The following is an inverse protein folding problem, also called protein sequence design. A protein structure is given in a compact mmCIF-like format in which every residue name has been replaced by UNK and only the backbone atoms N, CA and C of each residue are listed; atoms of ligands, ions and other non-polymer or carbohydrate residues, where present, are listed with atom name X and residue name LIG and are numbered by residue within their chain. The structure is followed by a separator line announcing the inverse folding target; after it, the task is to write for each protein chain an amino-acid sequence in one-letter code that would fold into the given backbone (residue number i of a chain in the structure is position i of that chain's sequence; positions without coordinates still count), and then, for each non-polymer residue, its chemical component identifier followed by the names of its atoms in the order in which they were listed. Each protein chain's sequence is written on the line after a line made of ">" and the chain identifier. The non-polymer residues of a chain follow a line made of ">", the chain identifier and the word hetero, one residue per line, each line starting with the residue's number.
data_IF_188705827407
#
_entry.id   IF_188705827407
#
_cell.length_a   1.000
_cell.length_b   1.000
_cell.length_c   1.000
_cell.angle_alpha   90.00
_cell.angle_beta   90.00
_cell.angle_gamma   90.00
#
_symmetry.space_group_name_H-M   'P 1'
#
loop_
_entity.id
_entity.type
_entity.pdbx_description
1 polymer ?
#
# COMPACT_ATOMS: atom_id res chain seq x y z
N UNK A 1 -9.66 41.74 0.02
CA UNK A 1 -8.14 41.15 0.33
C UNK A 1 -8.73 40.09 1.63
N UNK A 2 -8.97 40.37 2.67
CA UNK A 2 -9.35 39.44 3.74
C UNK A 2 -9.51 38.44 3.32
N UNK A 3 -10.97 38.17 2.47
CA UNK A 3 -11.69 37.33 2.22
C UNK A 3 -10.69 36.16 0.94
N UNK A 4 -9.91 36.53 0.14
CA UNK A 4 -9.11 35.67 -0.34
C UNK A 4 -7.86 34.76 -0.15
N UNK A 5 -7.86 35.56 1.55
CA UNK A 5 -6.50 34.39 2.23
C UNK A 5 -7.44 33.36 2.90
N UNK A 6 -8.49 33.50 3.05
CA UNK A 6 -9.40 32.48 3.92
C UNK A 6 -9.86 31.47 3.06
N UNK A 7 -9.76 31.65 1.68
CA UNK A 7 -10.44 30.94 0.62
C UNK A 7 -9.33 30.13 0.05
N UNK A 8 -8.12 30.39 0.35
CA UNK A 8 -6.49 29.46 0.40
C UNK A 8 -6.15 28.88 1.41
N UNK A 9 -6.73 29.20 2.57
CA UNK A 9 -6.26 28.05 3.66
C UNK A 9 -7.23 27.46 4.03
N UNK A 10 -8.67 27.44 3.23
CA UNK A 10 -10.10 26.26 3.00
C UNK A 10 -9.47 25.33 2.28
N UNK A 11 -8.95 25.71 0.92
CA UNK A 11 -8.19 24.70 -0.15
C UNK A 11 -7.66 23.72 0.25
N UNK A 12 -6.46 24.40 0.73
CA UNK A 12 -5.22 23.51 1.36
C UNK A 12 -5.55 22.76 2.57
N UNK A 13 -6.88 22.94 3.62
CA UNK A 13 -7.20 21.97 4.43
C UNK A 13 -7.52 20.66 3.96
N UNK A 14 -8.29 21.06 2.82
CA UNK A 14 -9.55 19.96 1.89
C UNK A 14 -8.37 19.41 0.87
N UNK A 15 -7.05 19.70 0.69
CA UNK A 15 -6.41 18.54 0.30
C UNK A 15 -5.81 17.77 1.67
N UNK A 16 -5.57 18.49 2.44
CA UNK A 16 -5.09 17.28 3.53
C UNK A 16 -6.15 16.10 4.01
N UNK A 17 -7.18 16.86 3.87
CA UNK A 17 -8.01 15.24 4.57
C UNK A 17 -7.98 14.03 3.13
N UNK A 18 -8.04 14.82 1.90
CA UNK A 18 -8.17 13.51 1.01
C UNK A 18 -6.87 12.51 1.03
N UNK A 19 -5.84 13.29 1.42
CA UNK A 19 -4.51 11.94 1.92
C UNK A 19 -4.72 11.80 2.45
N UNK A 20 -5.49 11.90 3.64
CA UNK A 20 -5.96 10.90 4.63
C UNK A 20 -6.72 10.29 4.97
N UNK A 21 -7.47 9.99 3.53
CA UNK A 21 -8.05 9.24 3.74
C UNK A 21 -7.85 7.52 2.36
N UNK A 22 -6.17 7.82 2.63
CA UNK A 22 -5.76 6.50 1.51
C UNK A 22 -4.94 5.91 2.97
N UNK A 23 -5.66 4.20 2.33
CA UNK A 23 -5.12 3.07 3.38
C UNK A 23 -4.11 2.68 2.87
N UNK A 24 -3.49 1.91 3.44
CA UNK A 24 -1.59 1.21 3.42
C UNK A 24 -2.59 -0.66 3.44
N UNK A 25 -2.34 -0.89 2.46
CA UNK A 25 -2.20 -2.86 2.50
C UNK A 25 -0.93 -3.58 2.42
N UNK A 26 -1.01 -4.03 3.56
CA UNK A 26 0.19 -4.82 3.95
C UNK A 26 -0.36 -6.43 3.51
N UNK A 27 1.33 -6.65 2.49
CA UNK A 27 1.16 -7.68 1.85
C UNK A 27 2.41 -8.40 2.70
N UNK A 28 2.46 -9.89 2.17
CA UNK A 28 3.98 -11.09 2.39
C UNK A 28 4.58 -10.35 0.57
N UNK A 29 5.59 -10.40 0.73
CA UNK A 29 6.33 -10.07 -0.76
C UNK A 29 7.70 -10.81 -0.71
N UNK A 30 7.80 -12.31 -1.29
CA UNK A 30 8.96 -12.79 -1.79
C UNK A 30 9.83 -11.83 -2.38
N UNK A 31 10.93 -11.39 -1.77
CA UNK A 31 11.61 -10.81 -2.90
C UNK A 31 12.60 -11.42 -3.44
N UNK A 32 12.58 -13.11 -3.69
CA UNK A 32 13.40 -14.14 -4.45
C UNK A 32 13.01 -14.19 -5.43
N UNK A 33 11.35 -14.74 -5.68
CA UNK A 33 10.37 -14.98 -6.68
C UNK A 33 9.48 -13.42 -7.36
N UNK A 34 9.44 -12.77 -6.49
CA UNK A 34 8.67 -11.18 -6.72
C UNK A 34 7.37 -11.98 -6.55
N UNK A 35 7.19 -12.35 -6.14
CA UNK A 35 5.47 -12.97 -5.62
C UNK A 35 4.47 -12.29 -3.88
N UNK A 36 3.97 -11.43 -4.57
CA UNK A 36 3.34 -11.34 -2.86
C UNK A 36 1.91 -12.11 -2.57
N UNK A 37 1.87 -12.05 -1.30
CA UNK A 37 0.96 -12.90 -0.78
C UNK A 37 -0.42 -12.37 0.04
N UNK A 38 -1.50 -12.01 0.63
CA UNK A 38 -2.22 -11.59 1.26
C UNK A 38 -1.90 -12.41 2.43
N UNK A 39 -1.85 -11.50 3.97
CA UNK A 39 -1.29 -11.92 4.92
C UNK A 39 -1.95 -13.28 5.80
N UNK A 40 -3.09 -13.37 5.40
CA UNK A 40 -3.86 -14.34 5.64
C UNK A 40 -4.27 -15.42 4.90
N UNK A 41 -3.41 -15.49 3.31
CA UNK A 41 -2.52 -16.30 2.56
C UNK A 41 -2.04 -17.94 3.09
N UNK A 42 -2.60 -19.02 3.24
CA UNK A 42 -1.65 -20.09 3.72
C UNK A 42 -0.03 -19.82 3.06
N UNK A 43 -0.06 -19.59 1.94
CA UNK A 43 1.02 -19.52 1.32
C UNK A 43 2.27 -18.59 1.86
N UNK A 44 1.88 -17.78 2.12
CA UNK A 44 2.35 -16.50 3.32
C UNK A 44 3.06 -17.09 4.77
N UNK A 45 2.06 -17.53 5.29
CA UNK A 45 2.19 -18.10 6.60
C UNK A 45 3.40 -19.23 6.14
N UNK A 46 3.67 -19.94 5.19
CA UNK A 46 4.80 -21.06 4.81
C UNK A 46 5.99 -20.14 4.40
N UNK A 47 5.82 -18.64 3.71
CA UNK A 47 7.36 -18.19 3.26
C UNK A 47 7.94 -17.49 4.83
N UNK A 48 9.03 -18.34 5.15
CA UNK A 48 9.80 -18.20 6.25
C UNK A 48 11.07 -17.62 6.05
N UNK A 49 11.33 -17.19 4.81
CA UNK A 49 12.55 -17.25 3.83
C UNK A 49 12.47 -16.13 2.73
N UNK A 50 13.01 -15.47 2.98
CA UNK A 50 12.82 -14.36 1.75
C UNK A 50 11.25 -13.54 1.31
N UNK A 51 10.66 -13.86 2.46
CA UNK A 51 9.30 -12.90 2.67
C UNK A 51 9.38 -11.79 3.61
N UNK A 52 9.00 -10.49 3.01
CA UNK A 52 8.79 -9.20 3.92
C UNK A 52 7.33 -8.57 3.92
N UNK A 53 7.05 -8.16 5.13
CA UNK A 53 5.91 -6.98 4.95
C UNK A 53 6.41 -5.69 4.65
N UNK A 54 5.74 -5.47 3.51
CA UNK A 54 5.71 -4.38 3.25
C UNK A 54 4.05 -4.17 2.16
N UNK A 55 4.15 -2.65 1.66
CA UNK A 55 3.12 -1.98 1.66
C UNK A 55 2.74 -3.06 -0.12
N UNK A 56 1.36 -2.96 -0.36
CA UNK A 56 1.23 -3.82 -1.25
C UNK A 56 1.59 -2.86 -2.74
N UNK A 57 1.42 -1.61 -2.35
CA UNK A 57 1.43 -0.37 -3.53
C UNK A 57 3.05 -0.39 -3.69
N UNK A 58 4.25 -0.72 -2.55
CA UNK A 58 5.36 -0.99 -2.89
C UNK A 58 5.98 -2.07 -3.74
N UNK A 59 5.14 -3.26 -3.07
CA UNK A 59 5.72 -4.96 -3.89
C UNK A 59 5.11 -4.43 -5.21
N UNK A 60 4.30 -3.74 -6.02
CA UNK A 60 3.73 -3.14 -6.88
C UNK A 60 5.13 -2.57 -7.87
N UNK A 61 5.46 -1.88 -7.31
CA UNK A 61 6.27 -0.57 -7.46
C UNK A 61 7.73 -1.66 -7.79
N UNK A 62 8.42 -2.75 -7.29
CA UNK A 62 9.04 -3.46 -7.37
C UNK A 62 8.62 -4.47 -8.26
N UNK A 63 7.77 -4.53 -9.02
CA UNK A 63 7.39 -5.39 -9.94
C UNK A 63 6.74 -6.52 -9.59
N UNK A 64 6.11 -6.85 -8.34
CA UNK A 64 5.62 -7.63 -7.77
C UNK A 64 4.49 -8.20 -8.58
N UNK A 65 4.60 -9.48 -8.44
CA UNK A 65 3.30 -10.11 -8.90
C UNK A 65 2.02 -10.88 -8.18
N UNK A 66 0.95 -10.91 -8.26
CA UNK A 66 -0.03 -11.35 -7.08
C UNK A 66 0.52 -12.65 -7.19
N UNK A 67 0.20 -13.40 -5.92
CA UNK A 67 0.28 -14.76 -5.72
C UNK A 67 -0.98 -15.45 -6.22
N UNK A 68 -1.14 -16.49 -7.14
CA UNK A 68 -2.15 -17.14 -7.89
C UNK A 68 -3.28 -17.88 -6.89
N UNK A 69 -2.74 -18.48 -5.53
CA UNK A 69 -3.61 -18.90 -4.97
C UNK A 69 -4.17 -17.99 -4.16
N UNK A 70 -4.15 -17.13 -3.99
CA UNK A 70 -4.93 -15.96 -2.86
C UNK A 70 -4.81 -14.67 -3.53
N UNK A 71 -4.62 -14.27 -4.57
CA UNK A 71 -4.86 -13.26 -4.99
C UNK A 71 -4.17 -12.21 -4.15
N UNK A 72 -3.11 -12.22 -3.92
CA UNK A 72 -2.50 -11.18 -3.13
C UNK A 72 -2.72 -10.50 -2.21
#
# INVERSE_FOLDING_TARGET
>A
MKKFLSTIIFIAIVSLFNVSMVFAETVVYNVQSGIYHNVSCSSANRCTKNCIRIDKKEAIKRGGRPCKNCGG
#
